data_IF_569068986189
#
_entry.id   IF_569068986189
#
_cell.length_a   1.000
_cell.length_b   1.000
_cell.length_c   1.000
_cell.angle_alpha   90.00
_cell.angle_beta   90.00
_cell.angle_gamma   90.00
#
_symmetry.space_group_name_H-M   'P 1'
#
loop_
_entity.id
_entity.type
_entity.pdbx_description
1 polymer ?
#
# COMPACT_ATOMS: atom_id res chain seq x y z
N UNK A 1 -10.35 11.93 -24.85
CA UNK A 1 -8.79 11.85 -24.57
C UNK A 1 -8.22 12.93 -23.13
N UNK A 2 -7.96 12.73 -22.31
CA UNK A 2 -7.77 12.86 -20.82
C UNK A 2 -6.79 14.98 -20.79
N UNK A 3 -7.51 15.46 -20.58
CA UNK A 3 -6.96 16.91 -20.37
C UNK A 3 -5.81 17.51 -19.04
N UNK A 4 -4.36 17.01 -19.08
CA UNK A 4 -4.13 17.63 -18.09
C UNK A 4 -3.68 18.67 -17.28
N UNK A 5 -3.92 19.65 -18.40
CA UNK A 5 -3.96 21.09 -17.67
C UNK A 5 -4.83 21.26 -16.69
N UNK A 6 -4.24 21.88 -15.71
CA UNK A 6 -5.07 22.09 -14.20
C UNK A 6 -5.42 20.99 -13.61
N UNK A 7 -3.86 19.68 -13.85
CA UNK A 7 -4.96 18.46 -13.11
C UNK A 7 -3.52 18.29 -12.08
N UNK A 8 -3.34 17.62 -11.04
CA UNK A 8 -2.68 17.53 -9.89
C UNK A 8 -1.91 15.96 -10.13
N UNK A 9 -0.70 15.89 -9.88
CA UNK A 9 -0.08 14.50 -9.78
C UNK A 9 -1.20 13.27 -9.17
N UNK A 10 -2.25 13.08 -8.76
CA UNK A 10 -3.03 12.14 -8.38
C UNK A 10 -3.91 11.92 -9.26
N UNK A 11 -3.79 12.43 -10.13
CA UNK A 11 -4.45 12.03 -11.69
C UNK A 11 -3.95 10.85 -11.81
N UNK A 12 -2.19 10.92 -12.23
CA UNK A 12 -1.56 9.54 -12.40
C UNK A 12 -2.40 8.13 -12.15
N UNK A 13 -2.68 8.39 -10.25
CA UNK A 13 -3.38 7.41 -9.66
C UNK A 13 -4.35 6.77 -10.37
N UNK A 14 -5.59 7.88 -10.25
CA UNK A 14 -6.85 8.13 -10.75
C UNK A 14 -7.04 7.57 -11.90
N UNK A 15 -5.82 7.57 -13.22
CA UNK A 15 -5.65 6.59 -14.19
C UNK A 15 -5.63 5.37 -14.32
N UNK A 16 -4.60 5.10 -13.19
CA UNK A 16 -3.97 3.71 -13.51
C UNK A 16 -4.91 3.01 -12.51
N UNK A 17 -5.84 3.45 -11.53
CA UNK A 17 -7.04 2.78 -10.94
C UNK A 17 -8.06 2.80 -11.85
N UNK A 18 -8.26 3.28 -13.12
CA UNK A 18 -9.51 3.10 -13.47
C UNK A 18 -10.57 4.40 -13.32
N UNK A 19 -10.21 5.44 -12.04
CA UNK A 19 -11.40 5.75 -11.88
C UNK A 19 -11.90 6.76 -12.70
N UNK A 20 -10.78 7.04 -13.52
CA UNK A 20 -11.23 7.95 -15.26
C UNK A 20 -10.61 7.47 -16.58
N UNK A 21 -11.54 7.67 -17.56
CA UNK A 21 -12.12 8.49 -17.62
C UNK A 21 -13.88 7.60 -17.41
N UNK A 22 -13.92 6.42 -17.11
CA UNK A 22 -15.15 5.46 -16.78
C UNK A 22 -14.84 5.07 -15.42
N UNK A 23 -15.77 6.15 -14.37
CA UNK A 23 -15.68 5.42 -12.84
C UNK A 23 -16.55 3.78 -12.61
N UNK A 24 -17.05 3.54 -13.47
CA UNK A 24 -17.98 1.65 -13.30
C UNK A 24 -16.49 1.12 -14.16
N UNK A 25 -15.61 0.95 -14.51
CA UNK A 25 -14.16 0.38 -14.84
C UNK A 25 -13.20 0.26 -13.36
N UNK A 26 -13.82 1.03 -12.45
CA UNK A 26 -12.74 1.30 -11.23
C UNK A 26 -12.15 -0.31 -10.64
N UNK A 27 -11.00 -0.36 -10.24
CA UNK A 27 -10.52 -1.56 -9.72
C UNK A 27 -10.72 -1.66 -8.07
N UNK A 28 -11.61 -2.00 -7.68
CA UNK A 28 -12.00 -1.74 -6.62
C UNK A 28 -11.04 -2.44 -5.64
N UNK A 29 -10.09 -1.31 -4.90
CA UNK A 29 -8.78 -1.30 -4.11
C UNK A 29 -9.38 -0.80 -2.70
N UNK A 30 -9.44 -1.60 -1.54
CA UNK A 30 -9.45 -1.22 -0.36
C UNK A 30 -8.18 -0.33 0.18
N UNK A 31 -8.11 0.97 0.15
CA UNK A 31 -7.04 1.93 0.55
C UNK A 31 -7.71 2.31 2.39
N UNK A 32 -6.65 2.00 2.89
CA UNK A 32 -6.58 2.12 4.82
C UNK A 32 -5.66 3.11 4.82
N UNK A 33 -6.04 4.89 4.80
CA UNK A 33 -5.31 5.90 5.46
C UNK A 33 -5.09 5.80 6.91
N UNK A 34 -3.99 6.52 7.21
CA UNK A 34 -3.27 6.70 8.61
C UNK A 34 -2.99 5.16 8.95
N UNK A 35 -2.80 4.29 8.24
CA UNK A 35 -2.69 3.00 8.84
C UNK A 35 -1.06 2.63 8.48
N UNK A 36 -0.23 3.23 9.75
CA UNK A 36 0.68 3.13 9.81
C UNK A 36 1.52 1.49 10.07
N UNK A 37 1.71 0.78 9.05
CA UNK A 37 2.61 -0.22 9.80
C UNK A 37 3.67 -0.82 10.31
N UNK A 38 3.69 -1.02 11.70
CA UNK A 38 4.86 -0.87 12.30
C UNK A 38 6.07 -2.81 12.21
N UNK A 39 5.41 -3.79 11.90
CA UNK A 39 6.07 -4.83 11.69
C UNK A 39 5.38 -5.93 10.96
N UNK A 40 5.91 -6.48 10.22
CA UNK A 40 5.97 -7.96 9.30
C UNK A 40 6.75 -8.79 9.50
N UNK A 41 5.68 -9.93 9.73
CA UNK A 41 6.28 -11.16 10.41
C UNK A 41 6.04 -12.15 9.41
N UNK A 42 6.75 -13.04 8.46
CA UNK A 42 6.79 -14.17 8.36
C UNK A 42 6.44 -15.37 9.07
N UNK A 43 5.32 -16.17 9.09
CA UNK A 43 5.24 -17.42 9.58
C UNK A 43 5.53 -18.32 8.69
N UNK A 44 6.63 -19.17 8.93
CA UNK A 44 7.33 -20.18 7.88
C UNK A 44 6.22 -21.98 7.77
N UNK A 45 5.70 -21.55 9.62
CA UNK A 45 5.29 -22.63 9.36
C UNK A 45 3.41 -22.95 8.70
N UNK A 46 3.30 -21.52 8.66
CA UNK A 46 1.90 -21.72 8.15
C UNK A 46 1.52 -21.17 7.13
N UNK A 47 2.95 -20.44 6.71
CA UNK A 47 2.95 -20.15 5.09
C UNK A 47 1.95 -18.66 5.14
N UNK A 48 2.42 -18.06 5.99
CA UNK A 48 1.62 -16.65 6.51
C UNK A 48 1.99 -15.08 6.72
N UNK A 49 1.78 -14.29 6.24
CA UNK A 49 2.32 -13.34 6.69
C UNK A 49 1.67 -12.32 7.54
N UNK A 50 1.72 -11.68 8.97
CA UNK A 50 1.30 -11.39 9.71
C UNK A 50 1.46 -9.64 9.77
N UNK A 51 0.88 -8.76 9.65
CA UNK A 51 0.95 -7.43 9.07
C UNK A 51 0.56 -6.65 10.80
N UNK A 52 1.24 -6.00 11.33
CA UNK A 52 0.35 -4.92 12.79
C UNK A 52 0.90 -3.94 12.67
N UNK A 53 -0.03 -3.05 12.48
CA UNK A 53 -0.26 -1.65 12.99
C UNK A 53 -0.10 -1.43 13.76
N UNK A 54 0.24 -0.12 13.85
CA UNK A 54 0.76 1.20 15.20
C UNK A 54 -0.62 1.60 15.66
N UNK A 55 -2.07 1.02 15.55
CA UNK A 55 -3.27 0.98 15.92
C UNK A 55 -3.69 0.32 16.69
N UNK A 56 -2.52 -0.53 16.42
CA UNK A 56 -3.17 -2.65 17.38
C UNK A 56 -3.62 -3.53 16.49
N UNK A 57 -4.07 -2.83 15.61
CA UNK A 57 -4.60 -3.92 14.47
C UNK A 57 -4.06 -4.72 13.53
N UNK A 58 -3.99 -5.81 13.05
CA UNK A 58 -3.34 -6.91 12.23
C UNK A 58 -4.08 -7.88 11.21
N UNK A 59 -3.39 -7.84 10.00
CA UNK A 59 -3.66 -8.31 9.27
C UNK A 59 -3.09 -9.86 8.55
N UNK A 60 -3.52 -10.14 8.38
CA UNK A 60 -3.04 -12.05 7.93
C UNK A 60 -2.85 -12.06 6.31
N UNK A 61 -2.34 -12.60 5.85
CA UNK A 61 -2.14 -12.45 4.49
C UNK A 61 -0.93 -14.04 3.96
N UNK A 62 -0.85 -13.93 2.78
CA UNK A 62 -0.03 -15.29 1.93
C UNK A 62 0.82 -14.21 1.69
N UNK A 63 0.98 -13.03 1.14
CA UNK A 63 1.78 -12.47 0.26
C UNK A 63 1.94 -11.16 0.79
N UNK A 64 3.14 -10.25 0.78
CA UNK A 64 2.89 -8.90 0.71
C UNK A 64 3.90 -8.34 -0.13
N UNK A 65 3.38 -7.04 -0.77
CA UNK A 65 4.32 -6.35 -1.12
C UNK A 65 4.40 -4.95 -0.56
N UNK A 66 5.93 -4.87 -0.38
CA UNK A 66 6.49 -3.54 0.18
C UNK A 66 6.98 -2.46 -1.11
N UNK A 67 5.82 -1.26 -0.57
CA UNK A 67 6.52 -0.47 -1.85
C UNK A 67 6.88 1.08 -1.01
N UNK A 68 7.59 0.62 0.16
CA UNK A 68 8.09 1.92 0.95
C UNK A 68 9.23 2.37 0.43
N UNK A 69 9.50 3.67 1.06
CA UNK A 69 10.87 4.01 0.64
C UNK A 69 11.94 3.80 1.20
N UNK A 70 13.50 3.32 0.49
CA UNK A 70 14.47 3.01 0.91
C UNK A 70 14.87 3.40 2.49
N UNK A 71 14.52 4.85 2.27
CA UNK A 71 14.95 5.86 3.84
C UNK A 71 14.55 5.09 5.15
N UNK A 72 12.43 4.77 4.68
CA UNK A 72 11.84 3.61 5.46
C UNK A 72 12.71 2.23 6.09
N UNK A 73 13.15 1.85 4.76
CA UNK A 73 13.65 0.52 5.38
C UNK A 73 15.12 0.59 6.19
N UNK A 74 15.90 1.67 5.97
CA UNK A 74 16.79 1.82 6.06
C UNK A 74 16.57 1.88 7.94
N UNK A 75 15.86 3.05 8.34
CA UNK A 75 15.31 3.69 9.82
C UNK A 75 14.92 2.27 10.76
N UNK A 76 14.64 1.57 10.01
CA UNK A 76 14.24 0.76 10.55
C UNK A 76 15.23 -0.79 10.74
N UNK A 77 16.02 -0.85 10.24
CA UNK A 77 17.40 -1.48 9.65
C UNK A 77 18.09 -1.12 10.65
N UNK A 78 18.41 -2.04 12.19
CA UNK A 78 19.27 -1.81 13.09
C UNK A 78 20.13 -2.74 12.42
N UNK A 79 21.74 -1.86 12.44
CA UNK A 79 22.90 -2.21 12.02
C UNK A 79 23.36 -3.37 13.61
N UNK A 80 23.28 -4.05 13.19
CA UNK A 80 23.77 -5.46 14.73
C UNK A 80 24.81 -5.85 13.62
#
# INVERSE_FOLDING_TARGET
MLNWKGKGYKTILDVLLKKIPNPSEEIPVEILLNKEVENIKWNTAQKDVIVSCKDGTTYTARSVIVTVSVGVLKERFDFI
#
